data_IF_167969964484
#
_entry.id   IF_167969964484
#
_cell.length_a   1.000
_cell.length_b   1.000
_cell.length_c   1.000
_cell.angle_alpha   90.00
_cell.angle_beta   90.00
_cell.angle_gamma   90.00
#
_symmetry.space_group_name_H-M   'P 1'
#
loop_
_entity.id
_entity.type
_entity.pdbx_description
1 polymer ?
#
# COMPACT_ATOMS: atom_id res chain seq x y z
N UNK A 1 21.50 -17.04 -5.68
CA UNK A 1 21.48 -16.02 -4.54
C UNK A 1 20.06 -14.87 -4.89
N UNK A 2 19.41 -14.62 -4.32
CA UNK A 2 18.31 -14.04 -4.17
C UNK A 2 18.21 -12.29 -3.93
N UNK A 3 17.95 -11.71 -4.15
CA UNK A 3 17.75 -10.05 -4.34
C UNK A 3 16.53 -9.36 -3.80
N UNK A 4 16.48 -8.05 -3.42
CA UNK A 4 15.27 -7.73 -3.20
C UNK A 4 15.21 -6.85 -4.61
N UNK A 5 13.62 -6.89 -5.20
CA UNK A 5 13.76 -6.31 -6.04
C UNK A 5 13.28 -4.64 -5.56
N UNK A 6 14.15 -3.64 -6.02
CA UNK A 6 13.17 -2.52 -5.98
C UNK A 6 12.93 -1.83 -6.62
N UNK A 7 11.52 -2.32 -7.34
CA UNK A 7 10.86 -1.88 -8.47
C UNK A 7 10.31 -0.43 -8.49
N UNK A 8 9.79 0.09 -7.06
CA UNK A 8 9.37 1.33 -6.74
C UNK A 8 10.41 2.21 -6.04
N UNK A 9 11.43 1.83 -5.96
CA UNK A 9 12.32 3.22 -5.81
C UNK A 9 12.09 4.46 -6.12
N UNK A 10 11.44 4.66 -7.30
CA UNK A 10 11.50 5.65 -7.56
C UNK A 10 10.04 6.46 -7.96
N UNK A 11 8.76 5.82 -7.01
CA UNK A 11 7.40 5.70 -7.25
C UNK A 11 7.05 4.80 -8.32
N UNK A 12 5.72 4.78 -8.41
CA UNK A 12 4.95 4.17 -9.54
C UNK A 12 3.77 6.12 -10.00
N UNK A 13 4.30 5.66 -11.27
CA UNK A 13 3.30 7.40 -12.05
C UNK A 13 2.05 6.48 -12.04
N UNK A 14 1.87 5.27 -12.63
CA UNK A 14 0.69 4.87 -13.21
C UNK A 14 -0.06 4.58 -12.11
N UNK A 15 -0.04 4.02 -11.01
CA UNK A 15 -1.12 3.70 -9.51
C UNK A 15 -1.11 5.11 -9.44
N UNK A 16 -2.30 5.38 -8.66
CA UNK A 16 -3.09 6.46 -7.90
C UNK A 16 -3.69 5.77 -6.34
N UNK A 17 -3.48 6.16 -5.39
CA UNK A 17 -3.69 6.19 -4.28
C UNK A 17 -5.11 6.51 -3.94
N UNK A 18 -5.92 5.95 -2.92
CA UNK A 18 -7.31 6.15 -3.41
C UNK A 18 -7.41 6.36 -1.67
N UNK A 19 -7.35 7.16 -1.05
CA UNK A 19 -7.47 7.54 1.14
C UNK A 19 -8.96 7.19 1.19
N UNK A 20 -9.89 7.06 0.07
CA UNK A 20 -11.50 7.48 0.42
C UNK A 20 -11.76 5.83 0.41
N UNK A 21 -10.74 5.31 0.09
CA UNK A 21 -11.14 3.48 -0.47
C UNK A 21 -10.50 2.77 0.65
N UNK A 22 -9.47 3.63 2.25
CA UNK A 22 -8.97 2.62 2.81
C UNK A 22 -10.01 1.68 3.39
N UNK A 23 -9.66 0.57 4.19
CA UNK A 23 -10.35 -0.46 4.62
C UNK A 23 -9.82 -1.05 5.69
N UNK A 24 -10.26 -0.87 7.43
CA UNK A 24 -9.82 -2.00 8.21
C UNK A 24 -9.83 -3.22 7.97
N UNK A 25 -8.76 -4.25 8.04
CA UNK A 25 -8.54 -5.51 7.92
C UNK A 25 -8.04 -5.83 9.29
N UNK A 26 -9.22 -7.16 9.89
CA UNK A 26 -8.91 -7.34 11.37
C UNK A 26 -8.64 -8.79 11.31
N UNK A 27 -6.96 -9.19 11.81
CA UNK A 27 -6.69 -10.35 12.01
C UNK A 27 -6.43 -10.74 13.56
N UNK A 28 -6.61 -12.55 13.84
CA UNK A 28 -6.65 -12.59 14.79
C UNK A 28 -5.97 -11.92 16.50
N UNK A 29 -4.72 -11.25 15.82
CA UNK A 29 -3.87 -10.66 16.37
C UNK A 29 -3.71 -9.27 16.23
N UNK A 30 -3.73 -8.58 14.97
CA UNK A 30 -3.33 -7.41 14.73
C UNK A 30 -4.10 -6.85 13.72
N UNK A 31 -5.08 -5.22 13.46
CA UNK A 31 -5.43 -4.94 12.71
C UNK A 31 -4.59 -4.00 11.91
N UNK A 32 -5.16 -4.42 10.46
CA UNK A 32 -4.27 -3.40 9.42
C UNK A 32 -5.18 -2.48 8.85
N UNK A 33 -4.57 -1.33 7.90
CA UNK A 33 -5.44 -0.86 7.50
C UNK A 33 -4.60 -0.66 5.89
N UNK A 34 -5.90 -1.40 5.33
CA UNK A 34 -5.78 -1.71 3.68
C UNK A 34 -5.81 -0.53 2.78
N UNK A 35 -4.76 -0.20 1.55
CA UNK A 35 -4.70 1.02 1.54
C UNK A 35 -5.03 0.54 -0.16
N UNK A 36 -6.13 1.27 -0.97
CA UNK A 36 -6.48 0.93 -2.33
C UNK A 36 -5.43 1.62 -3.18
N UNK A 37 -4.89 1.16 -4.31
CA UNK A 37 -4.01 1.83 -5.42
C UNK A 37 -4.63 1.21 -6.64
N UNK A 38 -4.68 2.32 -7.64
CA UNK A 38 -5.56 1.75 -8.93
C UNK A 38 -5.10 1.90 -10.08
N UNK A 39 -4.26 0.76 -10.81
CA UNK A 39 -3.59 1.27 -11.99
C UNK A 39 -4.29 1.33 -13.25
N UNK A 40 -4.80 2.15 -14.30
CA UNK A 40 -5.38 2.08 -15.37
C UNK A 40 -4.99 0.56 -16.58
N UNK A 41 -5.91 -0.29 -16.73
CA UNK A 41 -4.99 -1.21 -17.45
C UNK A 41 -5.71 -0.65 -18.98
N UNK A 42 -5.21 -0.45 -20.22
CA UNK A 42 -5.81 0.16 -21.37
C UNK A 42 -5.87 -0.68 -22.26
N UNK A 43 -7.17 -1.12 -22.71
CA UNK A 43 -7.37 -1.91 -24.05
C UNK A 43 -6.94 -1.48 -25.19
N UNK A 44 -6.37 -2.52 -26.05
CA UNK A 44 -5.75 -2.06 -28.09
C UNK A 44 -7.30 -1.89 -28.65
N UNK A 45 -7.43 -0.75 -29.67
CA UNK A 45 -8.53 -0.39 -30.14
C UNK A 45 -10.28 -0.41 -29.61
N UNK A 46 -10.07 0.06 -28.15
CA UNK A 46 -11.76 -0.36 -27.83
C UNK A 46 -11.37 1.18 -26.75
N UNK A 47 -12.73 1.51 -26.09
CA UNK A 47 -12.79 3.05 -25.42
C UNK A 47 -12.89 1.76 -24.17
N UNK A 48 -12.41 0.44 -23.83
CA UNK A 48 -12.04 -0.09 -22.27
C UNK A 48 -11.61 0.35 -21.81
N UNK A 49 -11.47 0.95 -20.68
CA UNK A 49 -10.36 0.91 -19.56
C UNK A 49 -10.44 -0.05 -18.26
N UNK A 50 -9.77 -1.35 -18.05
CA UNK A 50 -9.72 -2.14 -16.75
C UNK A 50 -9.09 -1.04 -15.92
N UNK A 51 -9.70 -1.23 -14.38
CA UNK A 51 -8.93 -0.89 -13.39
C UNK A 51 -8.48 -2.88 -12.44
N UNK A 52 -6.65 -2.15 -12.79
CA UNK A 52 -5.76 -2.67 -11.78
C UNK A 52 -6.11 -2.59 -10.34
N UNK A 53 -6.31 -2.77 -9.20
CA UNK A 53 -6.36 -2.41 -7.59
C UNK A 53 -5.47 -3.21 -7.21
N UNK A 54 -4.59 -2.34 -6.67
CA UNK A 54 -3.35 -3.36 -5.82
C UNK A 54 -3.78 -2.90 -4.19
N UNK A 55 -3.70 -3.47 -3.22
CA UNK A 55 -3.42 -3.28 -1.59
C UNK A 55 -2.74 -3.19 -1.15
N UNK A 56 -2.11 -2.01 -0.23
CA UNK A 56 -0.86 -1.79 0.05
C UNK A 56 -1.43 -2.15 2.01
N UNK A 57 -0.62 -2.89 2.47
CA UNK A 57 -0.70 -2.99 3.98
C UNK A 57 -0.37 -2.04 4.67
N UNK A 58 -1.05 -1.46 5.81
CA UNK A 58 -0.16 -0.31 6.51
C UNK A 58 -0.49 -0.29 7.53
N UNK A 59 0.22 -0.16 8.53
CA UNK A 59 0.00 0.03 10.01
C UNK A 59 -1.58 1.16 10.61
N UNK A 60 -2.44 0.90 11.81
CA UNK A 60 -3.36 1.59 12.14
C UNK A 60 -2.56 2.94 12.65
N UNK A 61 -1.73 2.55 13.58
CA UNK A 61 -0.95 3.64 14.59
C UNK A 61 1.15 3.49 13.67
N UNK A 62 1.39 4.70 12.87
CA UNK A 62 2.52 4.47 12.59
C UNK A 62 3.80 4.37 13.48
N UNK A 63 3.82 4.55 14.44
CA UNK A 63 5.02 4.42 15.40
C UNK A 63 4.75 4.40 16.63
N UNK A 64 5.62 4.01 17.75
CA UNK A 64 4.87 4.39 19.38
C UNK A 64 6.33 5.10 19.57
N UNK A 65 6.43 6.46 19.84
CA UNK A 65 7.69 7.33 20.03
C UNK A 65 8.38 6.84 21.51
N UNK A 66 6.94 6.57 22.48
CA UNK A 66 7.44 6.37 23.27
C UNK A 66 8.48 5.03 23.97
N UNK A 67 8.04 3.82 23.27
CA UNK A 67 9.14 2.82 23.35
C UNK A 67 10.33 2.98 22.78
N UNK A 68 10.19 3.71 21.71
CA UNK A 68 11.56 4.22 21.63
C UNK A 68 12.59 5.00 22.72
N UNK A 69 11.88 5.57 23.15
CA UNK A 69 13.19 7.02 23.82
C UNK A 69 13.38 6.27 25.30
N UNK A 70 12.64 4.90 26.21
CA UNK A 70 12.96 4.20 27.23
C UNK A 70 14.34 3.09 26.91
N UNK A 71 14.43 3.03 25.80
CA UNK A 71 15.85 2.25 25.29
C UNK A 71 16.76 3.12 24.48
N UNK A 72 16.70 4.33 24.81
CA UNK A 72 18.02 5.34 24.63
C UNK A 72 18.42 5.83 25.47
N UNK A 73 18.39 5.16 26.74
CA UNK A 73 18.94 6.16 28.25
C UNK A 73 19.25 4.47 28.65
#
# INVERSE_FOLDING_TARGET
MESADDWQRFGDPWSRRRDTHEMLVRFADMTVRAVAYDMPVIGYNTSNIGTLRLWQSEAVSDFDFKLLTIRST
#
